data_IF_933138772867
#
_entry.id   IF_933138772867
#
_cell.length_a   1.000
_cell.length_b   1.000
_cell.length_c   1.000
_cell.angle_alpha   90.00
_cell.angle_beta   90.00
_cell.angle_gamma   90.00
#
_symmetry.space_group_name_H-M   'P 1'
#
loop_
_entity.id
_entity.type
_entity.pdbx_description
1 polymer ?
#
# COMPACT_ATOMS: atom_id res chain seq x y z
N UNK A 1 47.63 14.54 -30.78
CA UNK A 1 46.25 14.24 -30.18
C UNK A 1 46.30 13.55 -29.34
N UNK A 2 45.31 13.62 -28.04
CA UNK A 2 45.38 12.83 -27.21
C UNK A 2 45.85 11.89 -26.25
N UNK A 3 45.79 12.42 -24.80
CA UNK A 3 46.15 11.68 -23.33
C UNK A 3 45.35 10.73 -23.18
N UNK A 4 45.59 10.02 -22.62
CA UNK A 4 44.32 9.27 -21.70
C UNK A 4 45.15 8.18 -20.70
N UNK A 5 45.42 8.69 -19.18
CA UNK A 5 45.66 7.78 -18.29
C UNK A 5 44.48 7.10 -17.73
N UNK A 6 44.87 5.67 -17.20
CA UNK A 6 44.62 4.89 -15.87
C UNK A 6 43.44 5.57 -15.18
N UNK A 7 42.92 4.14 -14.36
CA UNK A 7 42.17 4.14 -13.81
C UNK A 7 40.69 2.38 -13.77
N UNK A 8 41.17 1.73 -13.44
CA UNK A 8 41.70 1.05 -12.05
C UNK A 8 40.20 0.34 -11.12
N UNK A 9 40.30 -0.43 -10.73
CA UNK A 9 39.27 -1.32 -10.07
C UNK A 9 38.23 -1.92 -10.38
N UNK A 10 37.33 -2.99 -10.76
CA UNK A 10 37.98 -4.08 -10.63
C UNK A 10 37.35 -4.17 -9.08
N UNK A 11 36.44 -5.43 -8.74
CA UNK A 11 35.57 -5.25 -7.63
C UNK A 11 34.48 -4.82 -6.95
N UNK A 12 33.55 -5.30 -7.12
CA UNK A 12 32.31 -5.16 -6.82
C UNK A 12 31.22 -6.56 -6.69
N UNK A 13 31.78 -7.70 -6.94
CA UNK A 13 30.86 -8.95 -6.54
C UNK A 13 30.33 -8.51 -5.06
N UNK A 14 29.50 -8.50 -5.07
CA UNK A 14 28.83 -8.11 -3.17
C UNK A 14 27.22 -7.46 -3.25
N UNK A 15 26.70 -8.91 -3.44
CA UNK A 15 25.55 -9.13 -2.77
C UNK A 15 24.56 -7.92 -2.04
N UNK A 16 23.93 -7.08 -2.53
CA UNK A 16 22.72 -6.68 -0.86
C UNK A 16 22.09 -5.79 -2.53
N UNK A 17 21.33 -6.60 -3.77
CA UNK A 17 19.93 -6.60 -3.64
C UNK A 17 19.69 -6.88 -2.31
N UNK A 18 19.41 -5.92 -1.54
CA UNK A 18 18.21 -6.06 -0.33
C UNK A 18 16.93 -5.82 -1.21
N UNK A 19 16.35 -7.07 -1.29
CA UNK A 19 14.66 -7.69 -1.63
C UNK A 19 14.19 -6.56 -0.79
N UNK A 20 13.87 -5.33 -0.92
CA UNK A 20 12.65 -4.57 -1.26
C UNK A 20 11.61 -5.00 -2.25
N UNK A 21 11.72 -6.28 -2.38
CA UNK A 21 10.18 -6.86 -2.01
C UNK A 21 9.80 -6.01 -1.02
N UNK A 22 9.01 -5.05 -1.07
CA UNK A 22 8.16 -4.15 -0.06
C UNK A 22 7.46 -5.61 0.58
N UNK A 23 7.57 -5.88 1.71
CA UNK A 23 7.20 -7.06 2.07
C UNK A 23 5.42 -6.45 2.60
N UNK A 24 4.61 -6.66 1.22
CA UNK A 24 3.09 -6.24 0.80
C UNK A 24 2.68 -7.53 1.90
N UNK A 25 1.59 -6.81 2.88
CA UNK A 25 0.56 -7.38 3.26
C UNK A 25 -0.56 -6.86 2.82
N UNK A 26 -1.31 -9.13 2.56
CA UNK A 26 -2.35 -8.33 1.61
C UNK A 26 -3.79 -9.35 2.65
N UNK A 27 -4.50 -8.76 2.74
CA UNK A 27 -5.87 -9.50 3.18
C UNK A 27 -6.99 -9.20 2.08
N UNK A 28 -7.26 -10.14 0.86
CA UNK A 28 -8.59 -9.65 -0.07
C UNK A 28 -9.22 -10.83 -0.09
N UNK A 29 -8.60 -11.78 0.44
CA UNK A 29 -9.62 -13.61 0.27
C UNK A 29 -8.71 -14.18 -0.46
N UNK A 30 -10.03 -15.38 -0.96
CA UNK A 30 -9.74 -16.22 -1.85
C UNK A 30 -10.75 -16.25 -2.65
N UNK A 31 -11.31 -15.77 -3.84
CA UNK A 31 -12.54 -15.55 -4.52
C UNK A 31 -12.57 -15.80 -6.21
N UNK A 32 -13.09 -16.27 -6.61
CA UNK A 32 -12.91 -16.86 -8.29
C UNK A 32 -13.29 -15.27 -8.71
N UNK A 33 -12.25 -15.17 -9.56
CA UNK A 33 -12.19 -13.95 -10.38
C UNK A 33 -11.65 -12.16 -9.63
N UNK A 34 -11.12 -12.64 -8.47
CA UNK A 34 -10.33 -11.49 -7.38
C UNK A 34 -9.06 -11.57 -8.01
N UNK A 35 -8.07 -10.30 -8.95
CA UNK A 35 -6.82 -10.71 -9.06
C UNK A 35 -6.14 -9.56 -8.01
N UNK A 36 -6.79 -8.93 -7.00
CA UNK A 36 -6.07 -8.08 -6.54
C UNK A 36 -4.58 -8.09 -5.79
N UNK A 37 -4.98 -9.50 -5.17
CA UNK A 37 -3.53 -9.52 -4.73
C UNK A 37 -2.25 -9.96 -5.80
N UNK A 38 -3.04 -10.63 -6.75
CA UNK A 38 -2.08 -10.97 -7.98
C UNK A 38 -0.85 -9.99 -8.81
N UNK A 39 -2.26 -9.06 -8.67
CA UNK A 39 -1.64 -7.73 -9.26
C UNK A 39 -0.90 -7.03 -8.38
N UNK A 40 -1.36 -6.43 -7.62
CA UNK A 40 -0.45 -5.87 -6.38
C UNK A 40 0.62 -6.66 -6.00
N UNK A 41 1.12 -7.65 -6.00
CA UNK A 41 2.98 -8.06 -6.13
C UNK A 41 3.89 -7.55 -7.49
N UNK A 42 3.55 -6.80 -8.55
CA UNK A 42 3.63 -6.53 -9.52
C UNK A 42 3.85 -5.06 -9.15
N UNK A 43 3.41 -4.36 -8.32
CA UNK A 43 3.27 -2.87 -8.23
C UNK A 43 5.02 -2.69 -7.48
N UNK A 44 5.62 -1.62 -8.54
CA UNK A 44 6.39 -0.85 -7.70
C UNK A 44 6.37 -0.49 -6.17
N UNK A 45 7.27 -1.39 -5.70
CA UNK A 45 7.61 -0.92 -4.01
C UNK A 45 7.80 0.78 -3.97
N UNK A 46 7.35 1.41 -3.13
CA UNK A 46 7.77 3.04 -2.82
C UNK A 46 8.67 3.03 -1.42
N UNK A 47 9.95 3.74 -1.42
CA UNK A 47 10.78 3.82 -0.54
C UNK A 47 10.46 4.10 0.72
N UNK A 48 10.71 3.25 1.65
CA UNK A 48 9.47 3.84 3.34
C UNK A 48 8.34 3.51 3.64
N UNK A 49 7.47 2.68 2.60
CA UNK A 49 6.43 2.34 2.84
C UNK A 49 6.76 0.71 2.73
N UNK A 50 5.20 0.36 3.51
CA UNK A 50 4.82 -0.86 2.70
C UNK A 50 3.36 -1.22 2.92
N UNK A 51 3.42 -1.79 1.46
CA UNK A 51 2.19 -2.16 1.20
C UNK A 51 1.21 -3.14 1.94
N UNK A 52 0.03 -2.29 1.87
CA UNK A 52 -1.32 -2.87 2.33
C UNK A 52 -2.39 -3.40 1.40
N UNK A 53 -2.79 -4.43 1.16
CA UNK A 53 -3.76 -4.71 0.01
C UNK A 53 -4.69 -5.13 0.67
N UNK A 54 -5.49 -4.58 0.56
CA UNK A 54 -7.08 -5.00 0.89
C UNK A 54 -8.58 -3.87 0.07
N UNK A 55 -9.53 -4.58 -0.38
CA UNK A 55 -10.61 -4.14 -0.73
C UNK A 55 -11.02 -2.78 -0.03
N UNK A 56 -11.92 -2.36 -0.15
CA UNK A 56 -12.62 -1.13 0.48
C UNK A 56 -13.35 -0.32 -0.48
N UNK A 57 -13.76 0.97 0.43
CA UNK A 57 -14.27 2.17 -0.21
C UNK A 57 -14.26 3.27 0.81
N UNK A 58 -14.33 4.63 0.98
CA UNK A 58 -14.05 5.83 1.82
C UNK A 58 -14.27 5.59 3.23
N UNK A 59 -14.53 4.07 3.93
CA UNK A 59 -15.55 3.96 5.06
C UNK A 59 -14.92 3.37 6.06
N UNK A 60 -14.90 1.84 4.95
CA UNK A 60 -14.59 0.54 5.27
C UNK A 60 -13.58 -0.05 4.56
N UNK A 61 -12.99 -1.39 5.02
CA UNK A 61 -12.41 -2.09 3.89
C UNK A 61 -13.40 -3.34 3.81
N UNK A 62 -12.48 -4.24 3.24
CA UNK A 62 -13.58 -5.43 2.82
C UNK A 62 -12.57 -6.30 2.50
N UNK A 63 -12.93 -8.00 2.70
CA UNK A 63 -12.19 -8.88 2.28
C UNK A 63 -13.11 -10.27 2.51
N UNK A 64 -12.74 -11.40 1.57
CA UNK A 64 -13.23 -12.30 1.30
C UNK A 64 -13.25 -13.84 2.26
N UNK A 65 -13.97 -14.62 3.17
CA UNK A 65 -13.52 -15.27 3.79
C UNK A 65 -14.64 -16.33 4.24
N UNK A 66 -14.35 -17.71 3.91
CA UNK A 66 -15.08 -18.78 4.08
C UNK A 66 -16.70 -18.28 4.07
N UNK A 67 -16.18 -17.97 1.86
CA UNK A 67 -17.85 -17.87 1.36
C UNK A 67 -18.56 -16.89 1.80
N UNK A 68 -18.29 -15.60 2.50
CA UNK A 68 -18.53 -14.56 2.70
C UNK A 68 -17.84 -13.45 2.50
N UNK A 69 -18.40 -12.08 2.71
CA UNK A 69 -17.70 -10.63 2.91
C UNK A 69 -17.90 -10.46 4.14
N UNK A 70 -16.34 -9.71 4.68
CA UNK A 70 -15.91 -9.54 6.03
C UNK A 70 -15.81 -8.11 5.50
N UNK A 71 -16.43 -6.93 6.60
CA UNK A 71 -16.40 -5.51 6.28
C UNK A 71 -15.43 -4.87 7.86
N UNK A 72 -14.57 -5.44 7.80
CA UNK A 72 -13.52 -5.06 8.70
C UNK A 72 -13.32 -3.44 9.35
N UNK A 73 -13.63 -2.78 10.04
CA UNK A 73 -13.23 -1.13 10.45
C UNK A 73 -11.99 -1.21 10.62
N UNK A 74 -11.32 0.23 10.64
CA UNK A 74 -9.75 0.42 10.24
C UNK A 74 -9.22 0.00 11.84
N UNK A 75 -9.71 -0.50 13.03
CA UNK A 75 -9.15 -1.24 14.12
C UNK A 75 -9.22 -2.62 13.78
N UNK A 76 -9.58 -3.18 13.48
CA UNK A 76 -9.62 -4.86 13.09
C UNK A 76 -8.51 -4.67 11.84
N UNK A 77 -8.57 -4.14 10.76
CA UNK A 77 -7.43 -3.22 9.81
C UNK A 77 -6.07 -3.47 11.08
N UNK A 78 -5.99 -2.76 11.38
CA UNK A 78 -4.91 -2.03 12.16
C UNK A 78 -4.24 -3.16 12.93
N UNK A 79 -5.13 -3.98 13.71
CA UNK A 79 -5.04 -5.54 14.52
C UNK A 79 -4.12 -6.34 13.76
N UNK A 80 -4.90 -6.65 11.83
CA UNK A 80 -4.67 -7.29 11.38
C UNK A 80 -3.08 -7.32 11.10
N UNK A 81 -2.84 -5.91 10.70
CA UNK A 81 -1.96 -5.56 10.04
C UNK A 81 -0.21 -6.12 10.97
N UNK A 82 -0.53 -5.48 12.04
CA UNK A 82 0.13 -5.68 13.75
C UNK A 82 0.98 -7.02 13.50
N UNK A 83 -0.66 -7.85 13.31
CA UNK A 83 -0.16 -9.14 13.47
C UNK A 83 0.47 -10.14 12.21
N UNK A 84 0.76 -9.72 10.97
CA UNK A 84 0.69 -10.26 9.89
C UNK A 84 2.62 -9.76 10.04
N UNK A 85 3.39 -10.98 9.67
CA UNK A 85 4.79 -10.58 9.76
C UNK A 85 5.38 -10.24 8.27
N UNK A 86 4.92 -9.89 7.76
CA UNK A 86 5.07 -8.88 6.50
C UNK A 86 5.21 -7.20 7.25
N UNK A 87 4.56 -7.09 7.81
CA UNK A 87 4.64 -5.61 8.06
C UNK A 87 6.06 -5.58 9.71
N UNK A 88 6.60 -4.90 9.67
CA UNK A 88 7.75 -4.78 11.07
C UNK A 88 7.01 -3.76 11.71
N UNK A 89 7.10 -3.02 11.02
CA UNK A 89 7.16 -1.00 11.41
C UNK A 89 7.07 -0.47 10.26
N UNK A 90 6.66 1.29 10.76
CA UNK A 90 6.49 2.49 9.64
C UNK A 90 5.53 2.59 8.38
N UNK A 91 5.58 3.63 7.63
CA UNK A 91 4.31 4.46 7.04
C UNK A 91 4.19 3.06 6.33
N UNK A 92 3.09 3.33 5.79
CA UNK A 92 1.85 2.23 4.96
C UNK A 92 1.46 3.01 4.06
N UNK A 93 1.49 2.22 2.92
CA UNK A 93 0.54 2.50 1.72
C UNK A 93 -0.47 1.90 1.12
N UNK A 94 -1.66 2.18 1.47
CA UNK A 94 -3.24 1.50 1.12
C UNK A 94 -3.46 1.50 0.22
N UNK A 95 -3.34 0.17 -0.67
CA UNK A 95 -3.59 -0.28 -1.78
C UNK A 95 -5.43 -0.72 -1.66
N UNK A 96 -6.28 0.44 -1.35
CA UNK A 96 -7.52 -0.24 -1.36
C UNK A 96 -8.44 1.05 -1.54
N UNK A 97 -9.76 0.73 -2.63
CA UNK A 97 -10.26 2.16 -3.18
C UNK A 97 -10.80 3.01 -2.49
N UNK A 98 -10.51 4.16 -2.68
CA UNK A 98 -10.96 5.76 -2.00
C UNK A 98 -10.67 5.69 -0.83
N UNK A 99 -9.97 5.00 0.06
CA UNK A 99 -10.24 5.03 1.76
C UNK A 99 -9.03 6.16 1.81
N UNK A 100 -8.51 6.92 0.85
CA UNK A 100 -8.03 8.35 1.47
C UNK A 100 -9.04 9.57 0.80
N UNK A 101 -10.03 9.26 0.45
CA UNK A 101 -11.12 10.51 -0.34
C UNK A 101 -11.66 11.35 0.70
N UNK A 102 -11.97 10.72 2.05
CA UNK A 102 -12.21 12.17 2.97
C UNK A 102 -11.18 12.09 4.37
N UNK A 103 -11.56 13.77 4.28
CA UNK A 103 -10.05 14.12 5.80
C UNK A 103 -10.42 13.56 6.94
N UNK A 104 -11.17 12.85 7.36
CA UNK A 104 -11.35 12.02 8.64
C UNK A 104 -12.04 11.10 8.15
N UNK A 105 -11.71 10.11 7.39
CA UNK A 105 -12.53 8.95 6.57
C UNK A 105 -11.32 7.27 7.13
N UNK A 106 -11.54 6.72 6.59
CA UNK A 106 -10.48 4.93 7.08
C UNK A 106 -9.31 5.14 6.70
N UNK A 107 -8.25 5.90 6.29
CA UNK A 107 -7.13 6.13 6.10
C UNK A 107 -6.33 6.92 7.34
N UNK A 108 -7.44 8.28 7.62
CA UNK A 108 -7.16 9.15 8.99
C UNK A 108 -7.18 8.30 10.23
N UNK A 109 -8.14 7.39 10.12
CA UNK A 109 -8.36 6.75 11.38
C UNK A 109 -7.37 5.65 11.73
N UNK A 110 -7.21 5.00 10.10
CA UNK A 110 -6.04 3.92 10.67
C UNK A 110 -5.01 4.36 10.77
N UNK A 111 -4.18 5.65 10.17
CA UNK A 111 -3.28 6.57 10.63
C UNK A 111 -3.01 6.40 12.07
N UNK A 112 -4.51 7.51 12.53
CA UNK A 112 -3.89 7.54 14.08
C UNK A 112 -4.11 6.42 15.25
N UNK A 113 -4.88 4.99 14.05
CA UNK A 113 -4.35 3.80 15.22
C UNK A 113 -3.44 3.00 15.22
N UNK A 114 -2.47 3.11 14.16
CA UNK A 114 -1.45 2.67 13.56
C UNK A 114 -0.27 3.60 14.42
N UNK A 115 -0.27 4.49 14.69
CA UNK A 115 0.56 5.96 15.11
C UNK A 115 1.80 5.97 13.43
N UNK A 116 1.55 5.49 12.61
CA UNK A 116 2.50 6.00 11.74
C UNK A 116 2.17 6.67 10.21
N UNK A 117 2.02 7.15 9.57
CA UNK A 117 1.69 8.43 8.40
C UNK A 117 0.97 6.62 7.45
N UNK A 118 0.12 7.08 7.26
CA UNK A 118 -0.81 6.18 6.14
C UNK A 118 -1.17 7.12 4.54
N UNK A 119 -0.78 6.43 3.92
CA UNK A 119 -1.31 7.33 2.01
C UNK A 119 -1.72 6.11 1.18
N UNK A 120 -2.79 6.64 1.03
CA UNK A 120 -4.13 6.22 0.60
C UNK A 120 -5.06 7.51 -0.91
N UNK A 121 -5.65 6.12 -1.75
CA UNK A 121 -5.71 6.45 -2.72
C UNK A 121 -7.05 7.84 -2.74
N UNK A 122 -7.33 8.67 -3.25
CA UNK A 122 -8.76 9.58 -3.19
C UNK A 122 -9.56 8.99 -3.99
N UNK A 123 -9.78 8.27 -4.96
CA UNK A 123 -11.10 7.45 -5.58
C UNK A 123 -10.30 6.45 -5.63
N UNK A 124 -10.93 5.37 -6.62
CA UNK A 124 -11.00 4.15 -6.72
C UNK A 124 -9.40 3.95 -7.44
N UNK A 125 -9.19 2.52 -7.24
CA UNK A 125 -7.97 1.59 -7.44
C UNK A 125 -7.89 1.31 -8.59
N UNK A 126 -7.40 1.27 -9.54
CA UNK A 126 -6.92 -0.12 -10.31
C UNK A 126 -5.83 -0.64 -10.54
N UNK A 127 -5.73 -1.71 -10.06
CA UNK A 127 -4.13 -2.16 -10.21
C UNK A 127 -3.78 -3.13 -11.45
N UNK A 128 -3.23 -2.73 -12.70
CA UNK A 128 -3.08 -3.80 -13.67
C UNK A 128 -2.05 -4.89 -13.40
N UNK A 129 -2.62 -5.87 -14.36
CA UNK A 129 -1.53 -7.37 -14.50
C UNK A 129 -0.02 -6.87 -14.57
N UNK A 130 0.04 -5.67 -14.90
CA UNK A 130 1.88 -5.44 -15.00
C UNK A 130 2.10 -4.66 -13.75
N UNK A 131 1.34 -4.63 -13.02
CA UNK A 131 1.44 -3.41 -11.71
C UNK A 131 1.56 -2.16 -11.74
N UNK A 132 1.15 -1.57 -12.80
CA UNK A 132 0.40 -0.29 -12.87
C UNK A 132 -0.66 0.40 -12.31
N UNK A 133 -0.87 1.41 -11.40
CA UNK A 133 -2.01 1.52 -10.47
C UNK A 133 -2.30 2.72 -11.80
N UNK A 134 -3.34 3.26 -11.57
CA UNK A 134 -4.86 4.32 -11.78
C UNK A 134 -5.44 4.72 -10.76
N UNK A 135 -6.02 6.10 -10.67
CA UNK A 135 -6.79 6.41 -9.33
C UNK A 135 -7.66 7.06 -10.05
N UNK A 136 -8.84 6.78 -10.09
CA UNK A 136 -10.04 7.53 -11.13
C UNK A 136 -11.33 6.67 -10.86
N UNK A 137 -12.32 7.45 -11.38
CA UNK A 137 -13.34 7.13 -11.89
C UNK A 137 -13.81 5.69 -12.47
N UNK A 138 -12.26 5.30 -13.48
CA UNK A 138 -12.34 3.99 -14.37
C UNK A 138 -10.89 4.03 -14.20
N UNK A 139 -10.46 2.65 -14.68
CA UNK A 139 -8.83 2.06 -15.23
C UNK A 139 -8.51 2.85 -15.95
N UNK A 140 -9.00 3.64 -17.04
CA UNK A 140 -7.76 4.56 -18.25
C UNK A 140 -8.29 6.13 -17.90
N UNK A 141 -8.76 6.56 -17.02
CA UNK A 141 -8.93 7.92 -16.45
C UNK A 141 -8.00 8.06 -15.12
N UNK A 142 -7.05 8.84 -14.89
CA UNK A 142 -6.08 8.86 -13.64
C UNK A 142 -6.17 9.96 -13.14
N UNK A 143 -7.54 10.66 -12.75
CA UNK A 143 -8.09 12.13 -12.13
C UNK A 143 -7.42 11.94 -10.39
N UNK A 144 -7.95 11.13 -9.95
CA UNK A 144 -7.42 10.59 -8.08
C UNK A 144 -5.89 10.92 -7.86
N UNK A 145 -5.82 11.34 -6.67
CA UNK A 145 -4.42 11.20 -6.57
C UNK A 145 -3.98 10.51 -4.86
N UNK A 146 -2.96 10.54 -4.54
CA UNK A 146 -2.46 10.01 -3.49
C UNK A 146 -2.45 10.84 -2.36
N UNK A 147 -3.18 10.73 -1.32
CA UNK A 147 -3.23 11.35 0.12
C UNK A 147 -2.03 10.77 1.48
N UNK A 148 -1.56 11.67 2.09
CA UNK A 148 -0.95 10.95 3.05
C UNK A 148 -2.02 11.78 4.16
N UNK A 149 -1.71 10.78 5.09
CA UNK A 149 -2.53 11.17 6.62
C UNK A 149 -1.51 11.21 7.64
N UNK A 150 -1.49 11.97 8.22
CA UNK A 150 -0.34 11.31 9.73
C UNK A 150 -1.35 11.51 10.51
N UNK A 151 -0.74 10.58 11.93
CA UNK A 151 -1.23 10.64 12.94
C UNK A 151 -1.73 11.80 13.48
N UNK A 152 -2.86 12.24 14.48
CA UNK A 152 -3.60 13.17 14.88
C UNK A 152 -3.18 13.26 15.86
N UNK A 153 -2.72 14.06 17.26
CA UNK A 153 -2.73 13.48 18.53
C UNK A 153 -4.11 13.47 18.77
N UNK A 154 -4.47 12.79 19.79
CA UNK A 154 -5.80 13.15 20.41
C UNK A 154 -5.72 14.26 21.28
N UNK A 155 -6.57 14.98 20.37
CA UNK A 155 -6.98 16.55 20.96
C UNK A 155 -7.78 16.26 21.84
N UNK A 156 -7.67 16.76 23.36
CA UNK A 156 -8.56 17.06 24.23
C UNK A 156 -9.78 17.78 23.66
N UNK A 157 -10.70 17.17 23.37
CA UNK A 157 -12.49 17.83 23.37
C UNK A 157 -12.87 17.91 24.27
#
# INVERSE_FOLDING_TARGET
>A
MGAGYHGGFGETAGSKLLSAAGASSSFVGSRAGDNLKQFALRVKAEDGYTDVVIHGNPDTAEYYYNGKWVYPDHRSVALMIKKDVGYKSGPIRLLSCSAGKKDFGFAQNLANKMGVPVKAPTDTLWVWPNGRITIGPNQFTNTGTWRVFKPKKKGNS
#
